data_IF_041876790498
#
_entry.id   IF_041876790498
#
_cell.length_a   1.000
_cell.length_b   1.000
_cell.length_c   1.000
_cell.angle_alpha   90.00
_cell.angle_beta   90.00
_cell.angle_gamma   90.00
#
_symmetry.space_group_name_H-M   'P 1'
#
loop_
_entity.id
_entity.type
_entity.pdbx_description
1 polymer ?
#
# COMPACT_ATOMS: atom_id res chain seq x y z
N UNK A 1 3.58 1.60 17.72
CA UNK A 1 3.22 1.09 16.61
C UNK A 1 3.77 2.12 15.89
N UNK A 2 5.18 2.12 14.94
CA UNK A 2 5.84 2.66 13.70
C UNK A 2 4.69 2.56 12.61
N UNK A 3 3.96 3.34 12.25
CA UNK A 3 3.09 3.15 11.15
C UNK A 3 3.24 4.40 9.42
N UNK A 4 4.70 4.09 9.71
CA UNK A 4 5.69 4.45 8.55
C UNK A 4 5.69 3.99 7.63
N UNK A 5 5.76 2.25 7.94
CA UNK A 5 5.93 1.33 6.89
C UNK A 5 3.88 1.34 6.27
N UNK A 6 4.02 0.85 4.88
CA UNK A 6 2.64 0.43 4.50
C UNK A 6 1.96 -0.81 4.81
N UNK A 7 2.32 -1.57 5.28
CA UNK A 7 2.34 -3.12 5.54
C UNK A 7 2.52 -3.83 7.07
N UNK A 8 1.83 -3.47 7.64
CA UNK A 8 1.70 -4.08 8.87
C UNK A 8 0.94 -5.20 9.25
N UNK A 9 1.08 -5.89 10.70
CA UNK A 9 0.39 -7.32 10.90
C UNK A 9 0.15 -6.83 12.69
N UNK A 10 -1.57 -7.17 12.59
CA UNK A 10 -2.28 -7.68 13.97
C UNK A 10 -3.09 -8.63 14.02
N UNK A 11 -3.16 -9.05 15.17
CA UNK A 11 -3.71 -10.41 15.29
C UNK A 11 -3.05 -12.02 14.82
N UNK A 12 -1.59 -11.72 14.79
CA UNK A 12 -1.27 -13.02 14.12
C UNK A 12 -1.84 -14.41 14.86
N UNK A 13 -2.04 -15.38 13.51
CA UNK A 13 -2.18 -16.68 14.77
C UNK A 13 -0.96 -17.85 14.49
N UNK A 14 0.39 -17.14 13.90
CA UNK A 14 1.62 -17.71 13.68
C UNK A 14 1.46 -18.33 12.65
N UNK A 15 0.95 -19.02 11.69
CA UNK A 15 0.52 -19.84 10.72
C UNK A 15 1.93 -20.11 9.91
N UNK A 16 2.49 -19.53 9.74
CA UNK A 16 3.74 -19.10 8.82
C UNK A 16 3.49 -19.11 7.36
N UNK A 17 2.14 -18.76 6.72
CA UNK A 17 2.06 -18.87 5.99
C UNK A 17 2.60 -17.16 5.22
N UNK A 18 2.61 -16.33 5.21
CA UNK A 18 3.23 -15.02 4.75
C UNK A 18 4.53 -15.45 4.38
N UNK A 19 5.40 -16.15 5.81
CA UNK A 19 6.81 -16.54 5.88
C UNK A 19 7.64 -17.49 4.83
N UNK A 20 6.41 -18.54 3.72
CA UNK A 20 6.57 -19.39 3.26
C UNK A 20 6.56 -18.67 1.38
N UNK A 21 5.50 -18.08 1.64
CA UNK A 21 5.05 -17.14 0.46
C UNK A 21 6.10 -15.85 -0.40
N UNK A 22 6.64 -15.26 1.06
CA UNK A 22 7.68 -13.65 0.32
C UNK A 22 8.87 -14.13 -0.76
N UNK A 23 8.42 -13.91 -1.51
CA UNK A 23 9.64 -13.95 -2.67
C UNK A 23 11.14 -13.60 -2.21
N UNK A 24 10.96 -12.29 -1.47
CA UNK A 24 11.80 -11.47 -1.01
C UNK A 24 12.40 -11.89 -0.09
N UNK A 25 11.91 -12.79 0.92
CA UNK A 25 11.85 -13.18 1.98
C UNK A 25 11.78 -11.68 3.29
N UNK A 26 11.26 -10.91 3.69
CA UNK A 26 11.20 -10.08 3.59
C UNK A 26 10.05 -10.12 5.23
N UNK A 27 10.42 -11.37 5.70
CA UNK A 27 9.27 -11.31 7.02
C UNK A 27 9.69 -12.34 8.02
N UNK A 28 9.85 -12.03 8.92
CA UNK A 28 10.52 -12.81 9.68
C UNK A 28 9.46 -13.25 11.07
N UNK A 29 10.18 -13.90 12.26
CA UNK A 29 9.05 -14.17 13.34
C UNK A 29 10.00 -13.31 14.39
N UNK A 30 9.01 -12.93 15.02
CA UNK A 30 9.53 -11.92 16.03
C UNK A 30 8.42 -11.85 17.47
N UNK A 31 8.79 -12.45 18.40
CA UNK A 31 7.90 -12.40 19.61
C UNK A 31 6.80 -13.31 19.54
N UNK A 32 7.38 -14.65 18.59
CA UNK A 32 6.21 -15.32 17.88
C UNK A 32 5.22 -15.07 16.80
N UNK A 33 5.07 -13.78 16.07
CA UNK A 33 4.74 -13.29 15.46
C UNK A 33 5.15 -12.83 13.98
N UNK A 34 4.68 -13.26 12.57
CA UNK A 34 5.25 -12.30 11.54
C UNK A 34 5.07 -10.96 12.06
N UNK A 35 6.57 -10.41 11.22
CA UNK A 35 7.00 -8.88 11.00
C UNK A 35 7.55 -8.69 9.45
N UNK A 36 7.07 -7.79 9.47
CA UNK A 36 7.75 -7.31 8.19
C UNK A 36 9.05 -6.54 7.93
N UNK A 37 10.03 -6.85 7.48
CA UNK A 37 11.62 -6.59 7.08
C UNK A 37 11.83 -5.03 6.13
N UNK A 38 11.01 -4.04 6.59
CA UNK A 38 11.25 -3.10 5.66
C UNK A 38 12.00 -2.59 4.35
N UNK A 39 13.34 -3.28 4.88
CA UNK A 39 14.70 -3.01 4.10
C UNK A 39 14.81 -3.89 2.93
N UNK A 40 13.75 -5.00 3.20
CA UNK A 40 14.41 -6.07 2.20
C UNK A 40 12.71 -6.38 1.03
N UNK A 41 11.76 -5.52 2.07
CA UNK A 41 10.05 -5.94 1.24
C UNK A 41 10.24 -4.77 0.16
N UNK A 42 8.90 -5.38 -0.85
CA UNK A 42 9.19 -4.67 -2.34
C UNK A 42 7.70 -4.40 -2.27
N UNK A 43 7.10 -3.98 -1.36
CA UNK A 43 5.23 -3.78 -0.98
C UNK A 43 4.56 -4.44 -1.72
N UNK A 44 4.92 -5.25 -2.22
CA UNK A 44 3.93 -6.05 -3.30
C UNK A 44 2.56 -6.57 -3.07
N UNK A 45 2.24 -6.40 -1.56
CA UNK A 45 0.88 -7.03 -0.89
C UNK A 45 0.70 -8.04 -0.83
N UNK A 46 1.68 -9.78 -1.49
CA UNK A 46 1.16 -10.80 -1.93
C UNK A 46 0.71 -11.43 0.03
N UNK A 47 1.52 -11.10 0.90
CA UNK A 47 1.50 -11.32 2.24
C UNK A 47 0.31 -11.30 2.75
N UNK A 48 -0.67 -10.04 2.15
CA UNK A 48 -1.29 -9.36 2.62
C UNK A 48 -2.67 -10.72 2.33
N UNK A 49 -2.52 -10.97 0.70
CA UNK A 49 -3.96 -11.56 0.11
C UNK A 49 -3.57 -13.24 0.68
N UNK A 50 -2.36 -13.59 1.09
CA UNK A 50 -2.51 -15.01 1.63
C UNK A 50 -2.51 -15.35 3.27
N UNK A 51 -2.76 -14.48 3.73
CA UNK A 51 -2.85 -14.56 5.37
C UNK A 51 -3.96 -14.71 5.60
N UNK A 52 -4.67 -16.10 5.86
CA UNK A 52 -5.98 -16.85 6.03
C UNK A 52 -6.44 -15.99 7.26
N UNK A 53 -6.15 -15.58 8.43
CA UNK A 53 -6.71 -14.74 9.83
C UNK A 53 -6.30 -13.17 8.91
N UNK A 54 -6.28 -12.86 7.91
CA UNK A 54 -6.48 -11.08 7.29
C UNK A 54 -5.64 -10.45 8.47
N UNK A 55 -4.35 -10.91 9.18
CA UNK A 55 -4.05 -10.10 9.88
C UNK A 55 -2.95 -9.10 9.79
N UNK A 56 -2.55 -9.23 8.19
CA UNK A 56 -2.15 -8.67 7.60
C UNK A 56 -2.65 -7.30 6.59
N UNK A 57 -1.68 -5.99 6.88
CA UNK A 57 -2.75 -5.01 6.77
C UNK A 57 -2.19 -4.30 5.67
N UNK A 58 -2.51 -3.20 5.07
CA UNK A 58 -2.26 -1.92 4.54
C UNK A 58 -2.44 -0.88 4.96
N UNK A 59 -1.72 0.38 5.19
CA UNK A 59 -2.03 1.20 5.85
C UNK A 59 -2.84 2.06 4.37
N UNK A 60 -3.82 2.92 5.06
CA UNK A 60 -4.82 3.32 4.09
C UNK A 60 -4.59 4.99 4.44
N UNK A 61 -3.87 5.38 3.52
CA UNK A 61 -3.55 6.56 3.12
C UNK A 61 -4.35 7.77 2.49
N UNK A 62 -5.85 7.45 2.37
CA UNK A 62 -6.61 8.41 2.09
C UNK A 62 -6.83 9.68 2.77
N UNK A 63 -6.89 9.30 4.30
CA UNK A 63 -7.06 10.87 5.17
C UNK A 63 -6.44 12.00 4.45
N UNK A 64 -4.94 11.61 4.85
CA UNK A 64 -3.89 11.95 4.32
C UNK A 64 -3.24 12.95 3.09
N UNK A 65 -4.12 12.30 1.94
CA UNK A 65 -3.97 12.80 0.37
C UNK A 65 -5.17 14.02 0.66
N UNK A 66 -6.40 13.84 1.07
CA UNK A 66 -7.07 14.58 1.65
C UNK A 66 -6.85 16.17 2.15
N UNK A 67 -5.95 15.34 3.05
CA UNK A 67 -5.46 16.56 3.97
C UNK A 67 -4.84 17.48 3.04
N UNK A 68 -3.65 16.67 2.41
CA UNK A 68 -2.61 17.74 1.43
C UNK A 68 -3.58 18.40 0.60
N UNK A 69 -4.75 17.44 -0.04
CA UNK A 69 -5.45 18.55 -1.21
C UNK A 69 -6.10 20.00 -0.75
N UNK A 70 -6.71 19.87 0.40
CA UNK A 70 -7.07 21.19 1.44
C UNK A 70 -6.36 21.58 1.89
N UNK A 71 -5.36 21.48 1.81
CA UNK A 71 -3.76 22.58 2.75
C UNK A 71 -3.54 23.96 1.50
N UNK A 72 -4.46 24.26 0.25
CA UNK A 72 -3.79 25.15 -0.44
C UNK A 72 -2.65 25.64 -0.99
N UNK A 73 -1.82 24.13 -1.54
CA UNK A 73 -0.88 23.82 -2.33
C UNK A 73 -1.06 23.60 -3.58
N UNK A 74 0.04 23.51 -3.98
CA UNK A 74 0.27 22.82 -5.04
C UNK A 74 0.45 21.32 -5.08
N UNK A 75 -0.26 20.15 -5.40
CA UNK A 75 -0.29 19.03 -5.38
C UNK A 75 -0.17 18.17 -6.82
N UNK A 76 0.89 17.52 -6.92
CA UNK A 76 0.84 16.78 -8.34
C UNK A 76 0.63 15.12 -8.13
N UNK A 77 0.28 14.66 -9.13
CA UNK A 77 0.25 12.96 -9.14
C UNK A 77 1.09 12.67 -9.60
N UNK A 78 2.12 11.22 -9.34
CA UNK A 78 2.94 10.52 -9.65
C UNK A 78 2.34 9.22 -9.77
N UNK A 79 1.77 8.92 -10.93
CA UNK A 79 0.97 7.98 -11.04
C UNK A 79 1.52 6.34 -12.32
N UNK A 80 1.63 5.36 -11.18
CA UNK A 80 2.30 4.29 -11.88
C UNK A 80 1.76 3.58 -13.21
N UNK A 81 2.67 3.61 -14.13
CA UNK A 81 2.61 2.85 -15.51
C UNK A 81 1.14 1.64 -15.34
N UNK A 82 0.91 0.68 -14.23
CA UNK A 82 0.08 0.06 -14.11
C UNK A 82 -1.29 0.42 -13.91
N UNK A 83 -1.30 1.66 -13.90
CA UNK A 83 -2.98 2.67 -13.69
C UNK A 83 -3.47 1.34 -14.73
N UNK A 84 -3.09 1.70 -15.87
CA UNK A 84 -3.63 1.40 -17.16
C UNK A 84 -4.32 -0.05 -17.46
N UNK A 85 -3.79 -1.11 -16.19
CA UNK A 85 -4.30 -2.26 -16.32
C UNK A 85 -5.62 -1.97 -15.19
N UNK A 86 -5.42 -1.35 -14.34
CA UNK A 86 -6.28 -1.37 -13.20
C UNK A 86 -7.64 -0.51 -13.48
N UNK A 87 -7.73 0.54 -14.33
CA UNK A 87 -8.73 1.54 -14.77
C UNK A 87 -9.07 1.08 -16.03
N UNK A 88 -10.65 0.84 -16.45
CA UNK A 88 -11.14 1.17 -18.08
C UNK A 88 -10.84 2.33 -18.02
N UNK A 89 -10.14 3.12 -18.65
CA UNK A 89 -10.37 4.67 -19.02
C UNK A 89 -9.12 5.05 -19.76
N UNK A 90 -9.14 6.16 -20.56
CA UNK A 90 -7.94 6.32 -21.52
C UNK A 90 -7.10 7.51 -20.78
N UNK A 91 -6.05 7.98 -20.90
CA UNK A 91 -5.11 8.87 -20.57
C UNK A 91 -5.77 10.14 -20.16
N UNK A 92 -6.55 10.44 -21.40
CA UNK A 92 -7.26 11.95 -20.78
C UNK A 92 -8.21 12.16 -19.76
N UNK A 93 -9.30 10.41 -19.73
CA UNK A 93 -10.13 10.65 -19.08
C UNK A 93 -9.34 10.23 -17.16
N UNK A 94 -8.23 10.19 -17.27
CA UNK A 94 -7.52 9.55 -15.81
C UNK A 94 -7.24 11.03 -15.37
N UNK A 95 -6.39 11.98 -16.70
CA UNK A 95 -5.66 13.16 -16.06
C UNK A 95 -6.83 14.27 -15.65
N UNK A 96 -8.19 13.73 -16.06
CA UNK A 96 -9.39 14.91 -15.95
C UNK A 96 -9.82 14.46 -14.78
N UNK A 97 -10.26 13.35 -14.31
CA UNK A 97 -10.52 12.73 -12.86
C UNK A 97 -9.63 13.31 -11.73
N UNK A 98 -8.62 13.32 -11.85
CA UNK A 98 -7.49 13.50 -10.88
C UNK A 98 -6.94 15.25 -10.94
N UNK A 99 -7.36 15.59 -11.75
CA UNK A 99 -7.98 17.51 -11.69
C UNK A 99 -8.94 17.92 -11.17
N UNK A 100 -10.21 17.11 -11.10
CA UNK A 100 -11.30 17.25 -10.40
C UNK A 100 -11.19 17.12 -9.55
N UNK A 101 -10.28 16.38 -8.71
CA UNK A 101 -9.95 15.64 -7.16
C UNK A 101 -9.15 16.59 -6.79
N UNK A 102 -8.38 17.72 -7.59
CA UNK A 102 -7.82 18.60 -6.86
C UNK A 102 -6.88 18.78 -6.98
N UNK A 103 -5.80 17.83 -7.98
CA UNK A 103 -4.37 17.65 -7.90
C UNK A 103 -4.08 18.76 -9.34
N UNK A 104 -3.23 19.21 -9.34
CA UNK A 104 -2.36 20.20 -10.63
C UNK A 104 -2.12 20.14 -11.89
N UNK A 105 -1.57 18.54 -11.60
CA UNK A 105 -1.03 17.89 -12.63
C UNK A 105 -0.99 16.34 -12.54
N UNK A 106 -0.65 15.56 -13.19
CA UNK A 106 -0.47 13.54 -13.33
C UNK A 106 0.73 13.70 -14.07
#
# INVERSE_FOLDING_TARGET
MNNQYPIYTLKCVDCYKCVRQCSMKAIRIENGHASVIPEKCIACGHCVLVCPSEAKKIRNDLNRARAVLTAKKRVFVSLAPSWAGFFNCNTEQIITAFKKLGFEGV
#
